data_IF_894412085290
#
_entry.id   IF_894412085290
#
_cell.length_a   1.000
_cell.length_b   1.000
_cell.length_c   1.000
_cell.angle_alpha   90.00
_cell.angle_beta   90.00
_cell.angle_gamma   90.00
#
_symmetry.space_group_name_H-M   'P 1'
#
loop_
_entity.id
_entity.type
_entity.pdbx_description
1 polymer ?
#
# COMPACT_ATOMS: atom_id res chain seq x y z
N UNK A 1 -15.14 1.51 29.50
CA UNK A 1 -14.79 3.00 28.84
C UNK A 1 -15.40 2.91 27.43
N UNK A 2 -16.13 3.78 27.15
CA UNK A 2 -16.44 3.28 25.75
C UNK A 2 -15.21 3.97 24.88
N UNK A 3 -14.53 2.82 24.04
CA UNK A 3 -13.13 2.70 23.25
C UNK A 3 -13.64 3.50 21.91
N UNK A 4 -13.40 5.18 21.75
CA UNK A 4 -13.90 5.01 20.65
C UNK A 4 -12.95 4.81 19.61
N UNK A 5 -13.57 3.87 18.74
CA UNK A 5 -12.75 3.52 17.59
C UNK A 5 -12.54 4.68 16.65
N UNK A 6 -11.70 5.96 16.62
CA UNK A 6 -11.44 6.52 15.85
C UNK A 6 -10.46 5.59 14.78
N UNK A 7 -11.45 5.20 13.37
CA UNK A 7 -10.71 4.46 12.62
C UNK A 7 -9.53 4.40 12.28
N UNK A 8 -8.77 3.28 11.91
CA UNK A 8 -7.65 2.84 11.62
C UNK A 8 -6.64 3.95 10.42
N UNK A 9 -5.69 4.30 10.91
CA UNK A 9 -4.91 4.85 9.23
C UNK A 9 -3.89 4.35 8.92
N UNK A 10 -3.20 4.02 7.78
CA UNK A 10 -2.73 3.33 6.90
C UNK A 10 -2.10 4.09 6.18
N UNK A 11 -0.71 4.10 6.12
CA UNK A 11 0.20 4.94 5.11
C UNK A 11 0.62 3.82 4.53
N UNK A 12 0.33 4.64 2.61
CA UNK A 12 0.49 3.85 1.22
C UNK A 12 1.26 4.59 0.41
N UNK A 13 2.34 3.89 0.34
CA UNK A 13 3.32 4.54 -0.79
C UNK A 13 3.21 3.66 -1.91
N UNK A 14 3.31 4.39 -3.32
CA UNK A 14 3.18 3.34 -4.45
C UNK A 14 4.79 4.01 -4.90
N UNK A 15 5.05 3.32 -5.37
CA UNK A 15 6.60 3.06 -6.17
C UNK A 15 6.78 2.05 -7.50
N UNK A 16 7.21 2.36 -8.31
CA UNK A 16 7.50 1.91 -9.55
C UNK A 16 7.00 2.65 -10.98
N UNK A 17 7.64 2.60 -12.15
CA UNK A 17 7.22 3.32 -12.85
C UNK A 17 5.86 3.54 -13.89
N UNK A 18 5.50 2.13 -13.57
CA UNK A 18 3.77 1.67 -13.96
C UNK A 18 2.91 2.28 -13.31
N UNK A 19 3.29 2.78 -12.26
CA UNK A 19 1.95 3.79 -11.36
C UNK A 19 1.99 5.43 -12.19
N UNK A 20 3.12 5.60 -12.96
CA UNK A 20 3.58 7.31 -13.35
C UNK A 20 3.26 7.80 -12.70
N UNK A 21 2.36 8.97 -12.85
CA UNK A 21 2.53 10.01 -11.53
C UNK A 21 1.76 9.29 -9.99
N UNK A 22 1.49 8.14 -9.62
CA UNK A 22 1.18 8.03 -8.15
C UNK A 22 2.61 7.43 -7.80
N UNK A 23 3.55 7.21 -9.08
CA UNK A 23 5.15 7.01 -8.27
C UNK A 23 5.56 7.87 -7.66
N UNK A 24 6.17 7.05 -6.25
CA UNK A 24 6.96 7.85 -5.43
C UNK A 24 5.43 8.57 -3.98
N UNK A 25 4.67 8.77 -4.36
CA UNK A 25 3.48 9.62 -3.56
C UNK A 25 2.70 8.66 -2.80
N UNK A 26 3.33 9.15 -2.00
CA UNK A 26 2.24 8.45 0.06
C UNK A 26 1.45 9.15 0.39
N UNK A 27 -0.10 8.02 0.53
CA UNK A 27 -1.12 8.45 0.61
C UNK A 27 -1.49 8.30 2.63
N UNK A 28 -2.40 8.72 2.81
CA UNK A 28 -2.91 8.08 4.19
C UNK A 28 -4.46 7.78 3.82
N UNK A 29 -4.81 6.34 3.98
CA UNK A 29 -5.93 5.63 4.15
C UNK A 29 -6.12 5.53 5.59
N UNK A 30 -7.93 6.47 5.09
CA UNK A 30 -8.57 6.03 6.48
C UNK A 30 -9.87 4.98 6.61
N UNK A 31 -9.23 4.45 6.76
CA UNK A 31 -10.31 2.96 7.70
C UNK A 31 -11.53 3.29 8.39
N UNK A 32 -12.94 2.51 8.47
CA UNK A 32 -13.60 2.85 9.76
C UNK A 32 -13.53 1.61 10.12
N UNK A 33 -13.53 1.72 11.87
CA UNK A 33 -13.76 0.80 12.84
C UNK A 33 -12.15 0.32 13.16
N UNK A 34 -11.96 -1.35 13.19
CA UNK A 34 -11.02 -1.48 13.40
C UNK A 34 -10.40 -2.38 12.33
N UNK A 35 -9.80 -2.04 11.31
CA UNK A 35 -9.24 -2.15 10.12
C UNK A 35 -7.79 -2.83 10.14
N UNK A 36 -7.98 -4.22 10.24
CA UNK A 36 -6.23 -4.97 10.24
C UNK A 36 -5.09 -4.03 8.91
N UNK A 37 -3.95 -4.08 9.44
CA UNK A 37 -3.11 -4.06 8.25
C UNK A 37 -3.42 -5.53 7.15
N UNK A 38 -3.47 -6.25 7.46
CA UNK A 38 -3.42 -7.39 6.80
C UNK A 38 -4.62 -7.35 5.32
N UNK A 39 -6.36 -7.01 6.03
CA UNK A 39 -6.86 -6.54 5.37
C UNK A 39 -6.97 -5.62 4.15
N UNK A 40 -6.39 -4.29 4.79
CA UNK A 40 -6.12 -3.46 3.51
C UNK A 40 -5.01 -3.96 2.51
N UNK A 41 -4.09 -4.09 3.24
CA UNK A 41 -2.83 -4.78 2.48
C UNK A 41 -3.68 -5.66 1.30
N UNK A 42 -4.46 -7.32 1.91
CA UNK A 42 -4.98 -7.72 0.42
C UNK A 42 -6.15 -6.89 -0.29
N UNK A 43 -6.86 -6.35 -0.10
CA UNK A 43 -7.48 -5.18 -0.68
C UNK A 43 -6.98 -4.39 -1.80
N UNK A 44 -6.38 -3.99 -1.69
CA UNK A 44 -5.04 -3.00 -2.42
C UNK A 44 -4.52 -3.65 -3.32
N UNK A 45 -3.89 -5.27 -2.89
CA UNK A 45 -3.16 -5.99 -3.41
C UNK A 45 -4.11 -6.55 -4.59
N UNK A 46 -5.40 -7.15 -4.62
CA UNK A 46 -6.12 -7.16 -5.21
C UNK A 46 -6.89 -6.63 -6.51
N UNK A 47 -6.81 -5.17 -6.30
CA UNK A 47 -7.56 -3.89 -6.78
C UNK A 47 -6.09 -3.84 -7.53
N UNK A 48 -4.89 -3.65 -7.16
CA UNK A 48 -4.11 -3.78 -8.14
C UNK A 48 -3.53 -4.07 -8.78
N UNK A 49 -3.32 -5.33 -8.35
CA UNK A 49 -3.27 -6.74 -9.12
C UNK A 49 -3.84 -7.00 -10.40
N UNK A 50 -5.50 -6.92 -10.28
CA UNK A 50 -6.59 -6.39 -10.89
C UNK A 50 -6.37 -5.59 -12.58
N UNK A 51 -5.42 -4.43 -11.80
CA UNK A 51 -5.27 -3.09 -13.30
C UNK A 51 -3.68 -3.52 -13.52
N UNK A 52 -3.22 -4.19 -12.86
CA UNK A 52 -1.76 -3.92 -13.61
C UNK A 52 -1.49 -6.07 -13.62
N UNK A 53 -2.11 -6.80 -13.24
CA UNK A 53 -1.46 -8.12 -13.54
C UNK A 53 -0.63 -8.40 -12.22
N UNK A 54 -0.63 -9.63 -11.76
CA UNK A 54 -0.29 -10.27 -10.46
C UNK A 54 1.20 -10.88 -10.30
N UNK A 55 1.47 -10.60 -11.74
CA UNK A 55 3.16 -10.72 -11.56
C UNK A 55 4.09 -9.18 -11.41
N UNK A 56 3.02 -8.04 -11.62
CA UNK A 56 4.05 -6.71 -11.32
C UNK A 56 4.21 -6.46 -10.29
N UNK A 57 2.84 -6.58 -9.27
CA UNK A 57 2.72 -5.93 -8.10
C UNK A 57 3.28 -6.50 -6.84
N UNK A 58 4.26 -5.98 -5.93
CA UNK A 58 4.78 -6.30 -4.43
C UNK A 58 4.29 -6.03 -3.70
N UNK A 59 4.06 -6.27 -2.83
CA UNK A 59 3.35 -5.76 -1.30
C UNK A 59 5.16 -5.78 -0.33
N UNK A 60 4.94 -4.48 -0.20
CA UNK A 60 6.33 -4.08 0.91
C UNK A 60 5.91 -4.37 2.29
N UNK A 61 5.80 -5.47 2.75
CA UNK A 61 5.52 -5.13 4.14
C UNK A 61 6.66 -4.79 5.32
N UNK A 62 7.94 -4.10 5.31
CA UNK A 62 8.50 -3.56 5.93
C UNK A 62 7.99 -2.11 5.87
N UNK A 63 8.04 -1.86 7.33
CA UNK A 63 7.56 -0.12 8.16
C UNK A 63 8.86 0.14 8.10
N UNK A 64 9.99 -0.09 7.27
CA UNK A 64 11.32 1.07 7.03
C UNK A 64 10.83 1.70 6.07
N UNK A 65 11.53 2.61 5.72
CA UNK A 65 11.63 4.00 4.37
C UNK A 65 11.66 3.60 3.40
N UNK A 66 10.77 3.20 2.65
CA UNK A 66 11.68 2.01 1.15
C UNK A 66 12.21 2.80 0.57
N UNK A 67 13.62 2.42 -0.02
CA UNK A 67 14.68 3.04 -0.88
C UNK A 67 14.66 2.45 -1.89
N UNK A 68 14.42 3.62 -3.29
CA UNK A 68 14.53 3.56 -4.91
C UNK A 68 15.29 2.69 -4.90
N UNK A 69 16.90 2.49 -4.86
CA UNK A 69 18.06 1.89 -4.95
C UNK A 69 17.96 0.42 -4.67
N UNK A 70 16.74 0.08 -3.46
CA UNK A 70 17.16 -0.97 -3.40
C UNK A 70 15.62 -1.70 -4.14
N UNK A 71 15.30 -1.60 -4.46
CA UNK A 71 14.08 -1.57 -5.80
C UNK A 71 14.19 -2.59 -6.47
N UNK A 72 13.55 -3.54 -7.21
CA UNK A 72 14.02 -3.57 -8.34
C UNK A 72 13.08 -3.11 -9.19
N UNK A 73 13.45 -2.27 -10.48
CA UNK A 73 13.28 -1.37 -11.15
C UNK A 73 12.06 -2.48 -12.38
N UNK A 74 12.26 -3.77 -12.32
CA UNK A 74 11.37 -4.05 -12.84
C UNK A 74 10.41 -4.62 -12.44
N UNK A 75 10.19 -4.56 -11.40
CA UNK A 75 8.84 -4.67 -10.50
C UNK A 75 7.91 -3.54 -9.72
N UNK A 76 6.49 -3.56 -9.76
CA UNK A 76 6.13 -1.91 -9.34
C UNK A 76 5.17 -2.88 -8.05
#
# INVERSE_FOLDING_TARGET
GHKRMFGTYFRVGFYGATFGDLDEREFIYKEPGITHLPEISHRLENFYSQCFGDETLVMIKDSTPVNRKQLNPNKV
#
